data_IF_640661026969
#
_entry.id   IF_640661026969
#
_cell.length_a   1.000
_cell.length_b   1.000
_cell.length_c   1.000
_cell.angle_alpha   90.00
_cell.angle_beta   90.00
_cell.angle_gamma   90.00
#
_symmetry.space_group_name_H-M   'P 1'
#
loop_
_entity.id
_entity.type
_entity.pdbx_description
1 polymer ?
#
# COMPACT_ATOMS: atom_id res chain seq x y z
N UNK A 1 -25.25 9.24 -5.00
CA UNK A 1 -26.08 8.94 -3.30
C UNK A 1 -26.23 7.41 -2.82
N UNK A 2 -25.45 7.03 -1.94
CA UNK A 2 -25.54 6.09 -1.01
C UNK A 2 -26.43 5.06 -0.80
N UNK A 3 -26.63 4.13 -0.80
CA UNK A 3 -27.77 3.76 -0.42
C UNK A 3 -27.86 3.25 0.79
N UNK A 4 -28.69 3.02 2.11
CA UNK A 4 -28.55 3.16 3.47
C UNK A 4 -29.23 1.36 3.26
N UNK A 5 -28.83 0.99 4.15
CA UNK A 5 -29.23 -0.71 4.55
C UNK A 5 -28.75 -0.77 6.02
N UNK A 6 -28.48 -2.26 6.86
CA UNK A 6 -28.64 -2.28 7.94
C UNK A 6 -26.80 -3.11 7.83
N UNK A 7 -26.21 -2.96 9.44
CA UNK A 7 -24.88 -3.19 9.24
C UNK A 7 -25.08 -4.73 8.41
N UNK A 8 -25.59 -6.03 9.38
CA UNK A 8 -26.03 -7.00 9.36
C UNK A 8 -26.76 -7.67 7.61
N UNK A 9 -27.25 -6.54 6.94
CA UNK A 9 -27.35 -6.71 5.75
C UNK A 9 -26.31 -6.67 4.68
N UNK A 10 -25.41 -5.60 4.90
CA UNK A 10 -24.16 -4.97 4.46
C UNK A 10 -23.27 -6.55 4.17
N UNK A 11 -22.86 -6.71 5.56
CA UNK A 11 -21.60 -7.89 6.18
C UNK A 11 -22.37 -9.21 5.07
N UNK A 12 -24.12 -9.61 5.45
CA UNK A 12 -24.72 -10.86 4.18
C UNK A 12 -24.29 -10.42 3.15
N UNK A 13 -24.70 -9.39 2.97
CA UNK A 13 -24.12 -9.15 0.81
C UNK A 13 -22.46 -9.43 0.53
N UNK A 14 -22.02 -9.02 1.11
CA UNK A 14 -20.36 -8.92 1.28
C UNK A 14 -20.10 -10.13 1.19
N UNK A 15 -20.54 -11.11 2.20
CA UNK A 15 -19.75 -12.65 2.46
C UNK A 15 -20.78 -13.47 1.53
N UNK A 16 -21.82 -13.29 0.97
CA UNK A 16 -22.43 -13.79 -0.11
C UNK A 16 -21.63 -13.65 -1.24
N UNK A 17 -20.66 -12.52 -1.47
CA UNK A 17 -20.29 -12.07 -2.71
C UNK A 17 -21.06 -11.43 -3.56
N UNK A 18 -22.28 -10.84 -3.38
CA UNK A 18 -22.65 -9.78 -3.91
C UNK A 18 -22.25 -8.32 -4.06
N UNK A 19 -22.77 -7.60 -4.89
CA UNK A 19 -22.91 -6.42 -5.12
C UNK A 19 -23.09 -5.18 -4.50
N UNK A 20 -21.79 -4.72 -3.76
CA UNK A 20 -22.21 -4.53 -2.65
C UNK A 20 -21.87 -2.34 -2.61
N UNK A 21 -21.73 -2.16 -4.22
CA UNK A 21 -21.14 -1.14 -4.56
C UNK A 21 -21.09 0.33 -4.42
N UNK A 22 -23.32 0.20 -4.77
CA UNK A 22 -23.95 1.29 -4.27
C UNK A 22 -24.07 1.42 -2.59
N UNK A 23 -23.50 0.59 -1.89
CA UNK A 23 -23.62 1.30 -0.18
C UNK A 23 -22.45 1.39 0.28
N UNK A 24 -21.12 1.64 -0.38
CA UNK A 24 -19.92 2.02 -0.16
C UNK A 24 -20.13 3.54 -0.48
N UNK A 25 -19.45 3.74 0.66
CA UNK A 25 -19.03 5.72 0.70
C UNK A 25 -17.75 5.65 0.34
N UNK A 26 -17.79 5.54 -1.71
CA UNK A 26 -16.42 5.60 -2.27
C UNK A 26 -16.01 7.71 -2.01
N UNK A 27 -16.69 8.24 -1.66
CA UNK A 27 -16.19 9.46 -1.04
C UNK A 27 -14.71 9.33 -0.06
N UNK A 28 -15.33 8.67 0.65
CA UNK A 28 -14.87 8.59 2.01
C UNK A 28 -13.62 7.12 2.03
N UNK A 29 -13.82 6.47 0.78
CA UNK A 29 -13.22 5.05 0.69
C UNK A 29 -11.46 5.03 1.20
N UNK A 30 -11.21 4.93 2.13
CA UNK A 30 -9.70 4.95 2.57
C UNK A 30 -9.11 3.38 2.67
N UNK A 31 -7.78 2.57 2.56
CA UNK A 31 -6.91 1.77 2.87
C UNK A 31 -6.39 1.80 4.53
N UNK A 32 -6.73 1.73 5.24
CA UNK A 32 -6.29 1.83 6.43
C UNK A 32 -4.84 1.70 6.97
N UNK A 33 -3.88 1.54 7.14
CA UNK A 33 -2.37 1.40 7.66
C UNK A 33 -1.27 1.25 6.32
N UNK A 34 -2.33 2.20 5.47
CA UNK A 34 -1.46 2.85 3.94
C UNK A 34 -0.93 3.78 4.16
N UNK A 35 -1.41 4.91 5.07
CA UNK A 35 -1.21 6.06 5.30
C UNK A 35 0.57 6.05 5.44
N UNK A 36 1.51 7.32 4.42
CA UNK A 36 2.38 7.51 4.23
C UNK A 36 3.36 7.98 5.76
N UNK A 37 4.19 6.97 6.17
CA UNK A 37 4.80 7.50 7.44
C UNK A 37 6.55 7.54 7.06
N UNK A 38 7.08 8.64 7.33
CA UNK A 38 8.36 8.82 6.99
C UNK A 38 9.47 8.73 7.90
N UNK A 39 10.35 8.06 8.00
CA UNK A 39 11.56 7.33 8.98
C UNK A 39 12.44 7.70 8.15
N UNK A 40 13.58 8.55 8.94
CA UNK A 40 14.55 8.73 8.51
C UNK A 40 16.00 7.77 8.90
N UNK A 41 16.65 7.64 7.99
CA UNK A 41 17.76 6.45 8.27
C UNK A 41 19.20 6.73 7.47
N UNK A 42 20.03 6.32 8.04
CA UNK A 42 21.66 6.50 7.84
C UNK A 42 21.98 4.93 7.42
N UNK A 43 22.70 5.29 6.11
CA UNK A 43 23.18 4.69 5.33
C UNK A 43 24.34 4.76 4.74
N UNK A 44 25.41 3.59 5.21
CA UNK A 44 27.37 3.52 5.24
C UNK A 44 27.26 4.59 3.49
N UNK A 45 28.43 5.48 3.30
CA UNK A 45 29.04 6.04 1.98
C UNK A 45 28.81 4.97 0.65
N UNK A 46 29.51 3.75 1.25
CA UNK A 46 29.23 2.23 0.15
C UNK A 46 27.99 2.17 -0.86
N UNK A 47 27.24 2.14 0.82
CA UNK A 47 25.61 1.36 0.53
C UNK A 47 24.74 2.35 -0.47
N UNK A 48 25.23 3.51 -0.26
CA UNK A 48 24.43 4.89 -1.22
C UNK A 48 24.98 4.64 -2.61
N UNK A 49 26.55 4.49 -3.14
CA UNK A 49 26.65 4.42 -4.16
C UNK A 49 26.04 3.09 -4.78
N UNK A 50 26.32 2.20 -3.91
CA UNK A 50 25.49 1.03 -4.56
C UNK A 50 24.10 1.26 -5.02
N UNK A 51 23.05 1.69 -3.95
CA UNK A 51 21.69 2.09 -4.16
C UNK A 51 21.60 2.89 -5.49
N UNK A 52 22.57 3.95 -5.73
CA UNK A 52 22.51 4.96 -7.21
C UNK A 52 22.87 4.05 -8.23
N UNK A 53 23.93 3.57 -8.07
CA UNK A 53 24.17 2.55 -9.26
C UNK A 53 23.29 2.20 -9.80
N UNK A 54 22.20 1.06 -9.15
CA UNK A 54 21.33 -0.09 -9.06
C UNK A 54 19.90 1.07 -9.54
N UNK A 55 19.74 2.11 -8.49
CA UNK A 55 18.42 3.02 -9.18
C UNK A 55 18.55 3.51 -10.79
N UNK A 56 19.94 3.91 -11.09
CA UNK A 56 20.43 4.25 -12.60
C UNK A 56 20.04 2.96 -13.24
N UNK A 57 20.65 1.79 -13.14
CA UNK A 57 20.38 0.62 -13.70
C UNK A 57 18.76 0.43 -13.87
N UNK A 58 17.50 0.80 -13.10
CA UNK A 58 16.52 0.23 -13.08
C UNK A 58 16.02 1.56 -13.93
N UNK A 59 16.23 2.65 -13.71
CA UNK A 59 15.73 3.49 -14.13
C UNK A 59 14.82 4.79 -13.12
N UNK A 60 14.97 4.15 -12.00
CA UNK A 60 14.27 4.53 -10.79
C UNK A 60 14.90 5.68 -9.99
N UNK A 61 13.86 6.13 -9.07
CA UNK A 61 15.24 7.27 -7.89
C UNK A 61 15.30 6.10 -6.45
N UNK A 62 16.27 6.70 -6.12
CA UNK A 62 16.70 5.64 -4.90
C UNK A 62 15.51 5.52 -3.74
N UNK A 63 14.72 6.23 -3.72
CA UNK A 63 13.34 6.38 -2.42
C UNK A 63 12.41 4.93 -3.06
N UNK A 64 12.37 5.21 -4.26
CA UNK A 64 11.18 3.80 -4.79
C UNK A 64 12.15 2.78 -4.78
N UNK A 65 13.35 2.55 -5.23
CA UNK A 65 14.26 1.43 -5.52
C UNK A 65 14.29 0.63 -3.95
N UNK A 66 14.57 1.35 -2.86
CA UNK A 66 14.59 1.15 -1.48
C UNK A 66 13.47 0.13 -0.89
N UNK A 67 12.22 0.98 -1.30
CA UNK A 67 10.87 0.81 -1.00
C UNK A 67 10.16 -0.56 -1.27
N UNK A 68 10.72 -0.34 -2.79
CA UNK A 68 10.35 -2.17 -3.57
C UNK A 68 11.40 -3.16 -2.93
N UNK A 69 12.68 -2.79 -2.49
CA UNK A 69 13.45 -3.99 -1.68
C UNK A 69 13.03 -4.54 -0.29
N UNK A 70 12.62 -3.23 0.02
CA UNK A 70 12.32 -3.40 1.41
C UNK A 70 10.85 -4.49 1.21
N UNK A 71 10.04 -3.74 0.73
CA UNK A 71 8.35 -4.09 0.59
C UNK A 71 8.60 -5.60 0.25
N UNK A 72 9.58 -6.29 -0.80
CA UNK A 72 10.18 -7.98 -1.39
C UNK A 72 10.13 -8.69 -0.02
N UNK A 73 11.32 -8.12 1.10
CA UNK A 73 11.97 -8.66 2.19
C UNK A 73 11.04 -8.70 3.19
N UNK A 74 9.51 -7.84 3.13
CA UNK A 74 8.88 -8.05 4.14
C UNK A 74 7.41 -9.26 3.61
N UNK A 75 7.04 -8.65 2.77
CA UNK A 75 6.23 -10.37 1.72
C UNK A 75 6.57 -11.49 2.07
N UNK A 76 7.71 -12.03 1.96
CA UNK A 76 8.46 -12.78 1.57
C UNK A 76 8.36 -13.80 3.10
N UNK A 77 8.15 -12.86 4.65
CA UNK A 77 7.97 -13.72 5.76
C UNK A 77 6.76 -13.53 5.85
N UNK A 78 5.64 -12.98 5.10
CA UNK A 78 4.03 -13.17 5.12
C UNK A 78 3.73 -14.34 4.65
#
# INVERSE_FOLDING_TARGET
MTKQISVEEFDRLFDDGEDISDYVDWENARRPGLEPQRVEIDFPAWMVKQLDDAAEHYGVDRASLVKLWVGQRLEARG
#
